data_IF_635338555963
#
_entry.id   IF_635338555963
#
_cell.length_a   1.000
_cell.length_b   1.000
_cell.length_c   1.000
_cell.angle_alpha   90.00
_cell.angle_beta   90.00
_cell.angle_gamma   90.00
#
_symmetry.space_group_name_H-M   'P 1'
#
loop_
_entity.id
_entity.type
_entity.pdbx_description
1 polymer ?
#
# COMPACT_ATOMS: atom_id res chain seq x y z
N UNK A 1 -11.28 2.22 -3.58
CA UNK A 1 -12.58 1.49 -3.68
C UNK A 1 -13.01 1.50 -5.06
N UNK A 2 -14.13 2.65 -5.10
CA UNK A 2 -14.72 2.84 -6.19
C UNK A 2 -13.76 2.85 -7.44
N UNK A 3 -12.47 2.97 -7.93
CA UNK A 3 -12.13 3.46 -9.34
C UNK A 3 -11.65 2.40 -9.70
N UNK A 4 -11.20 0.91 -8.50
CA UNK A 4 -11.24 -0.04 -9.13
C UNK A 4 -12.05 -0.84 -9.68
N UNK A 5 -13.11 -0.94 -9.13
CA UNK A 5 -14.71 -1.33 -9.44
C UNK A 5 -15.23 -1.00 -10.79
N UNK A 6 -15.15 0.51 -10.84
CA UNK A 6 -15.18 1.19 -12.21
C UNK A 6 -14.51 0.11 -13.37
N UNK A 7 -13.15 0.15 -12.70
CA UNK A 7 -12.13 -0.86 -13.55
C UNK A 7 -12.27 -2.33 -13.64
N UNK A 8 -13.56 -2.63 -13.14
CA UNK A 8 -13.81 -3.74 -13.57
C UNK A 8 -13.12 -5.24 -12.39
N UNK A 9 -12.24 -4.47 -10.90
CA UNK A 9 -11.30 -5.04 -10.48
C UNK A 9 -12.78 -4.78 -8.79
N UNK A 10 -12.43 -6.15 -8.30
CA UNK A 10 -13.38 -6.49 -7.07
C UNK A 10 -11.95 -6.14 -5.42
N UNK A 11 -12.15 -4.90 -5.26
CA UNK A 11 -11.36 -5.00 -3.64
C UNK A 11 -11.39 -5.53 -2.71
N UNK A 12 -10.84 -6.32 -1.99
CA UNK A 12 -10.83 -7.16 -0.74
C UNK A 12 -9.55 -6.71 0.25
N UNK A 13 -10.51 -6.60 1.35
CA UNK A 13 -9.52 -6.12 2.75
C UNK A 13 -8.86 -7.03 3.22
N UNK A 14 -8.13 -6.99 3.21
CA UNK A 14 -7.09 -7.94 3.79
C UNK A 14 -6.75 -7.22 5.34
N UNK A 15 -6.47 -8.38 6.43
CA UNK A 15 -6.23 -7.83 7.80
C UNK A 15 -5.33 -8.83 8.64
N UNK A 16 -5.02 -8.65 9.83
CA UNK A 16 -4.47 -10.03 10.75
C UNK A 16 -5.10 -10.68 10.88
N UNK A 17 -6.64 -10.31 11.32
CA UNK A 17 -7.62 -11.31 11.22
C UNK A 17 -8.82 -10.84 11.03
N UNK A 18 -9.45 -11.64 10.20
CA UNK A 18 -11.02 -11.62 9.78
C UNK A 18 -12.00 -10.83 10.82
N UNK A 19 -12.29 -9.57 10.68
CA UNK A 19 -13.45 -9.08 11.72
C UNK A 19 -13.51 -7.45 11.22
N UNK A 20 -14.53 -7.05 12.10
CA UNK A 20 -14.32 -5.38 11.60
C UNK A 20 -13.38 -4.65 12.35
N UNK A 21 -12.74 -3.72 12.23
CA UNK A 21 -11.66 -2.77 12.62
C UNK A 21 -12.23 -1.47 12.18
N UNK A 22 -11.91 -0.82 13.05
CA UNK A 22 -12.44 0.82 13.14
C UNK A 22 -11.35 1.44 12.57
N UNK A 23 -11.74 2.51 11.50
CA UNK A 23 -10.80 3.42 11.20
C UNK A 23 -10.65 4.67 11.92
N UNK A 24 -9.59 5.36 12.13
CA UNK A 24 -9.43 6.34 12.37
C UNK A 24 -9.20 7.68 11.65
N UNK A 25 -9.67 8.87 11.88
CA UNK A 25 -9.88 10.42 10.91
C UNK A 25 -8.87 11.49 11.84
N UNK A 26 -7.72 11.42 10.92
CA UNK A 26 -6.67 12.55 11.18
C UNK A 26 -6.89 13.42 10.93
N UNK A 27 -7.51 14.86 12.45
CA UNK A 27 -7.26 16.09 11.61
C UNK A 27 -5.88 16.53 11.65
N UNK A 28 -5.45 17.43 10.50
CA UNK A 28 -4.23 18.31 10.06
C UNK A 28 -4.31 19.34 9.86
N UNK A 29 -4.06 20.56 11.12
CA UNK A 29 -4.40 21.55 10.46
C UNK A 29 -3.09 22.25 10.60
N UNK A 30 -3.18 23.51 9.49
CA UNK A 30 -1.77 24.51 9.21
C UNK A 30 -1.34 24.83 10.44
N UNK A 31 0.02 24.47 10.91
CA UNK A 31 0.88 25.26 11.70
C UNK A 31 1.13 24.09 13.08
N UNK A 32 -0.17 23.17 13.19
CA UNK A 32 0.38 22.36 14.54
C UNK A 32 0.91 21.44 13.98
N UNK A 33 1.54 20.82 15.59
CA UNK A 33 3.12 20.00 15.46
C UNK A 33 2.06 18.43 15.75
N UNK A 34 0.76 18.55 16.43
CA UNK A 34 0.37 17.32 16.91
C UNK A 34 -1.42 16.72 15.70
N UNK A 35 -1.07 16.34 15.49
CA UNK A 35 -2.53 15.36 14.92
C UNK A 35 -3.38 14.99 15.97
N UNK A 36 -4.64 15.32 15.77
CA UNK A 36 -5.59 14.77 16.60
C UNK A 36 -6.45 13.57 15.74
N UNK A 37 -6.87 12.78 16.59
CA UNK A 37 -7.73 11.07 16.10
C UNK A 37 -8.84 11.05 16.47
N UNK A 38 -9.82 11.02 15.25
CA UNK A 38 -10.99 10.53 15.66
C UNK A 38 -11.69 9.33 15.30
N UNK A 39 -12.99 8.90 15.72
CA UNK A 39 -13.20 7.60 15.65
C UNK A 39 -13.97 8.02 13.92
N UNK A 40 -13.19 6.75 12.62
CA UNK A 40 -13.57 6.88 11.29
C UNK A 40 -14.53 6.14 10.93
N UNK A 41 -14.85 5.63 9.91
CA UNK A 41 -15.74 4.37 9.49
C UNK A 41 -15.38 3.16 10.21
N UNK A 42 -15.92 2.21 10.13
CA UNK A 42 -15.62 0.92 10.10
C UNK A 42 -15.60 0.33 8.73
N UNK A 43 -14.88 -1.09 8.69
CA UNK A 43 -14.27 -1.27 7.66
C UNK A 43 -14.56 -3.33 8.21
N UNK A 44 -15.08 -4.09 7.45
CA UNK A 44 -15.17 -5.44 7.37
C UNK A 44 -13.86 -6.12 6.58
N UNK A 45 -13.28 -6.82 7.27
CA UNK A 45 -11.89 -7.28 6.86
C UNK A 45 -12.60 -8.49 5.84
N UNK A 46 -12.34 -9.08 4.76
CA UNK A 46 -12.91 -10.12 4.02
C UNK A 46 -12.10 -11.45 4.41
N UNK A 47 -10.39 -11.21 4.45
CA UNK A 47 -9.83 -12.06 4.68
C UNK A 47 -8.69 -11.81 5.50
N UNK A 48 -8.15 -12.69 6.51
CA UNK A 48 -7.16 -12.59 7.08
C UNK A 48 -5.59 -13.05 6.50
N UNK A 49 -4.45 -12.31 6.57
CA UNK A 49 -3.47 -12.17 6.67
C UNK A 49 -3.03 -13.76 6.09
N UNK A 50 -3.03 -14.55 6.79
CA UNK A 50 -2.86 -16.02 6.95
C UNK A 50 -3.40 -16.78 5.90
N UNK A 51 -4.29 -16.70 5.34
CA UNK A 51 -5.33 -17.18 4.67
C UNK A 51 -5.39 -16.52 3.05
N UNK A 52 -4.14 -15.64 2.82
CA UNK A 52 -4.04 -15.14 1.46
C UNK A 52 -3.77 -16.26 0.86
N UNK A 53 -4.07 -16.65 -0.51
CA UNK A 53 -3.32 -17.16 -1.62
C UNK A 53 -3.14 -16.17 -3.00
N UNK A 54 -1.61 -15.70 -2.67
CA UNK A 54 -1.56 -14.45 -3.81
C UNK A 54 -1.92 -14.70 -5.13
N UNK A 55 -2.25 -15.98 -5.63
CA UNK A 55 -2.08 -16.20 -6.78
C UNK A 55 -3.79 -15.80 -7.31
N UNK A 56 -4.22 -15.70 -6.65
CA UNK A 56 -5.93 -15.71 -6.99
C UNK A 56 -6.20 -13.84 -7.13
N UNK A 57 -4.73 -13.04 -6.91
CA UNK A 57 -5.44 -11.45 -6.87
C UNK A 57 -4.53 -10.85 -8.07
N UNK A 58 -4.74 -9.49 -8.29
CA UNK A 58 -4.29 -9.35 -9.68
C UNK A 58 -3.63 -8.50 -9.19
N UNK A 59 -3.28 -7.82 -7.99
CA UNK A 59 -2.18 -7.30 -7.57
C UNK A 59 -2.53 -6.76 -5.79
N UNK A 60 -1.34 -5.86 -5.25
CA UNK A 60 -1.44 -5.63 -3.53
C UNK A 60 -1.53 -4.19 -3.35
N UNK A 61 -2.12 -3.82 -2.70
CA UNK A 61 -1.74 -2.50 -2.30
C UNK A 61 -1.91 -2.38 -1.07
N UNK A 62 -0.97 -1.13 -0.31
CA UNK A 62 -0.40 -1.04 0.87
C UNK A 62 -0.58 0.38 1.14
N UNK A 63 -1.70 0.37 1.94
CA UNK A 63 -2.94 1.60 2.49
C UNK A 63 -1.35 2.50 3.71
N UNK A 64 -1.80 3.50 3.92
CA UNK A 64 -0.98 4.28 4.69
C UNK A 64 -1.85 4.29 5.97
N UNK A 65 -1.55 5.62 7.02
CA UNK A 65 -2.03 5.66 8.40
C UNK A 65 -0.91 4.80 8.92
N UNK A 66 -1.12 4.89 10.76
CA UNK A 66 -0.69 3.74 11.29
C UNK A 66 -0.63 2.46 11.12
N UNK A 67 -1.50 1.39 10.27
CA UNK A 67 -1.48 0.13 10.33
C UNK A 67 -0.54 -0.18 9.86
N UNK A 68 0.44 0.31 9.39
CA UNK A 68 1.41 -0.04 8.61
C UNK A 68 2.49 -0.30 10.01
N UNK A 69 2.78 0.15 11.03
CA UNK A 69 4.09 0.49 12.15
C UNK A 69 3.23 -1.07 12.96
N UNK A 70 2.29 -1.25 12.84
CA UNK A 70 1.18 -2.73 13.48
C UNK A 70 1.34 -3.75 12.69
N UNK A 71 1.21 -3.66 11.75
CA UNK A 71 1.55 -5.28 10.44
C UNK A 71 2.48 -5.54 9.63
N UNK A 72 3.50 -4.62 9.99
CA UNK A 72 4.80 -4.80 9.04
C UNK A 72 5.86 -6.07 9.40
N UNK A 73 5.29 -6.58 10.68
CA UNK A 73 6.29 -7.82 11.36
C UNK A 73 5.39 -9.13 11.13
N UNK A 74 3.52 -9.00 10.58
CA UNK A 74 3.53 -10.36 10.03
C UNK A 74 4.11 -11.06 9.14
N UNK A 75 4.37 -11.90 9.28
CA UNK A 75 5.52 -12.85 8.51
C UNK A 75 4.68 -13.59 7.18
N UNK A 76 3.21 -14.02 7.54
CA UNK A 76 1.83 -14.13 6.21
C UNK A 76 1.56 -12.61 4.93
N UNK A 77 1.61 -11.47 6.04
CA UNK A 77 2.10 -10.60 5.03
C UNK A 77 3.28 -10.32 4.63
N UNK A 78 4.32 -10.66 5.20
CA UNK A 78 5.54 -9.99 4.18
C UNK A 78 6.00 -11.50 3.46
N UNK A 79 5.19 -12.57 3.68
CA UNK A 79 5.62 -13.95 3.02
C UNK A 79 4.64 -13.68 1.34
N UNK A 80 3.61 -13.05 1.27
CA UNK A 80 3.00 -12.39 0.39
C UNK A 80 2.83 -11.55 -0.57
N UNK A 81 3.78 -10.30 0.64
CA UNK A 81 4.29 -9.38 -0.33
C UNK A 81 5.58 -9.68 -0.88
N UNK A 82 6.06 -10.62 -0.75
CA UNK A 82 7.20 -11.14 -1.41
C UNK A 82 6.64 -12.23 -2.59
N UNK A 83 6.52 -12.37 -2.19
CA UNK A 83 5.44 -13.32 -3.53
C UNK A 83 4.70 -12.50 -4.26
N UNK A 84 4.18 -11.21 -4.36
CA UNK A 84 3.40 -10.44 -5.74
C UNK A 84 4.91 -10.03 -6.20
N UNK A 85 6.18 -9.42 -5.53
CA UNK A 85 6.98 -9.15 -5.97
C UNK A 85 7.89 -9.73 -6.90
N UNK A 86 7.79 -11.03 -6.36
CA UNK A 86 8.89 -12.18 -7.35
C UNK A 86 7.90 -12.78 -8.53
N UNK A 87 6.74 -12.48 -8.39
CA UNK A 87 5.77 -13.09 -9.45
C UNK A 87 5.45 -12.06 -10.63
N UNK A 88 5.77 -10.54 -10.38
CA UNK A 88 5.96 -8.65 -11.28
C UNK A 88 4.51 -8.44 -10.70
N UNK A 89 3.73 -9.16 -10.27
CA UNK A 89 2.33 -8.68 -9.79
C UNK A 89 2.13 -7.20 -9.96
N UNK A 90 1.42 -6.22 -10.04
CA UNK A 90 1.16 -4.85 -10.09
C UNK A 90 1.21 -4.67 -8.22
N UNK A 91 1.79 -3.74 -7.81
CA UNK A 91 1.85 -3.41 -6.40
C UNK A 91 1.69 -2.03 -6.28
N UNK A 92 1.29 -1.71 -5.34
CA UNK A 92 0.86 -0.20 -5.19
C UNK A 92 1.33 0.30 -3.92
N UNK A 93 2.11 1.29 -3.37
CA UNK A 93 2.18 2.06 -1.84
C UNK A 93 1.80 3.42 -1.53
N UNK A 94 1.33 3.69 -0.49
CA UNK A 94 1.22 5.19 -0.61
C UNK A 94 1.48 5.23 1.03
N UNK A 95 1.75 6.55 1.61
CA UNK A 95 2.17 7.15 2.78
C UNK A 95 3.00 6.14 3.73
N UNK A 96 3.07 5.43 4.64
CA UNK A 96 3.23 4.94 5.33
C UNK A 96 3.53 3.31 5.14
N UNK A 97 2.22 2.98 4.39
CA UNK A 97 2.39 1.67 3.31
C UNK A 97 3.84 1.11 2.87
N UNK A 98 4.58 2.12 2.42
CA UNK A 98 6.39 1.56 2.25
C UNK A 98 7.07 0.86 3.09
N UNK A 99 6.25 0.70 4.58
CA UNK A 99 6.77 0.35 5.03
C UNK A 99 6.85 -1.45 5.33
N UNK A 100 5.67 -1.98 4.99
CA UNK A 100 5.71 -3.49 4.76
C UNK A 100 6.48 -3.58 3.48
N UNK A 101 6.83 -3.35 2.28
CA UNK A 101 7.87 -3.55 1.39
C UNK A 101 8.96 -3.63 1.98
N UNK A 102 9.21 -2.23 2.31
CA UNK A 102 10.77 -2.14 3.08
C UNK A 102 10.59 -3.62 4.21
N UNK A 103 10.00 -4.01 4.97
CA UNK A 103 10.14 -4.65 5.90
C UNK A 103 10.56 -5.87 5.13
N UNK A 104 9.95 -6.34 3.96
CA UNK A 104 9.78 -7.38 3.41
C UNK A 104 10.74 -7.75 2.40
N UNK A 105 11.68 -6.52 2.69
CA UNK A 105 13.17 -6.64 1.79
C UNK A 105 13.20 -6.35 0.56
N UNK A 106 12.05 -5.81 -0.38
CA UNK A 106 11.83 -5.94 -1.46
C UNK A 106 12.13 -4.13 -2.58
N UNK A 107 12.45 -3.52 -1.16
CA UNK A 107 12.81 -2.21 -2.03
C UNK A 107 14.45 -1.78 -2.49
N UNK A 108 15.17 -2.81 -2.25
CA UNK A 108 16.37 -3.13 -2.23
C UNK A 108 16.77 -2.04 -3.52
N UNK A 109 16.81 -1.01 -4.24
CA UNK A 109 17.55 -0.28 -5.17
C UNK A 109 16.27 -0.09 -5.80
N UNK A 110 14.86 0.18 -5.62
CA UNK A 110 13.84 0.28 -6.02
C UNK A 110 13.54 2.55 -6.10
N UNK A 111 13.27 3.02 -6.67
CA UNK A 111 12.43 4.26 -6.57
C UNK A 111 11.32 4.70 -6.12
N UNK A 112 11.26 5.02 -4.91
CA UNK A 112 9.47 5.04 -4.23
C UNK A 112 9.39 6.76 -3.71
N UNK A 113 8.02 6.77 -4.06
CA UNK A 113 7.57 7.89 -3.13
C UNK A 113 7.23 7.55 -2.14
N UNK A 114 7.01 8.68 -0.74
CA UNK A 114 6.60 7.87 0.14
C UNK A 114 6.27 9.39 0.86
N UNK A 115 5.58 9.63 1.97
CA UNK A 115 5.34 10.68 3.11
C UNK A 115 6.72 10.75 3.40
N UNK A 116 7.22 12.05 3.67
CA UNK A 116 8.75 12.26 3.97
C UNK A 116 9.32 11.57 5.68
N UNK A 117 8.25 11.36 6.63
CA UNK A 117 8.50 10.72 7.71
C UNK A 117 9.03 9.33 7.73
N UNK A 118 8.73 8.44 6.68
CA UNK A 118 9.10 7.44 6.40
C UNK A 118 10.60 7.14 5.33
N UNK A 119 11.10 8.22 4.76
CA UNK A 119 12.24 8.43 4.13
C UNK A 119 13.28 7.17 4.59
N UNK A 120 13.39 7.59 5.72
CA UNK A 120 14.82 6.53 6.79
C UNK A 120 14.45 5.15 6.16
N UNK A 121 13.07 5.17 6.76
CA UNK A 121 12.75 3.50 6.82
C UNK A 121 12.76 2.89 5.07
N UNK A 122 12.69 3.57 3.95
CA UNK A 122 12.58 3.39 2.82
C UNK A 122 14.26 3.37 2.67
N UNK A 123 14.89 4.17 3.40
CA UNK A 123 16.34 4.38 2.75
C UNK A 123 17.56 3.30 3.36
N UNK A 124 17.15 3.19 4.40
CA UNK A 124 17.86 2.36 5.76
C UNK A 124 17.58 0.46 4.74
N UNK A 125 16.58 0.53 3.94
CA UNK A 125 16.23 -0.91 3.77
C UNK A 125 16.89 -0.95 2.00
N UNK A 126 17.48 0.17 1.99
CA UNK A 126 18.07 0.15 0.32
C UNK A 126 17.36 0.69 -0.62
N UNK A 127 16.33 1.25 -0.42
CA UNK A 127 15.19 1.84 -1.19
C UNK A 127 16.01 3.37 -2.03
N UNK A 128 15.51 4.25 -2.05
CA UNK A 128 15.63 5.07 -3.33
C UNK A 128 14.48 6.22 -3.13
N UNK A 129 14.41 7.30 -1.91
CA UNK A 129 13.88 8.26 -1.92
C UNK A 129 13.54 9.43 -3.03
N UNK A 130 12.25 9.49 -3.33
CA UNK A 130 11.81 10.47 -4.90
C UNK A 130 11.02 11.31 -3.91
N UNK A 131 11.10 12.68 -4.19
CA UNK A 131 9.98 13.10 -3.79
C UNK A 131 9.37 13.52 -4.75
N UNK A 132 8.03 12.91 -5.28
CA UNK A 132 7.23 13.64 -6.50
C UNK A 132 5.49 13.10 -5.99
N UNK A 133 4.66 13.49 -6.61
CA UNK A 133 3.27 12.95 -6.32
C UNK A 133 3.18 11.26 -6.97
N UNK A 134 4.09 10.69 -7.63
CA UNK A 134 3.58 9.36 -7.86
C UNK A 134 5.09 8.63 -8.93
N UNK A 135 5.96 8.21 -8.34
CA UNK A 135 6.76 7.28 -8.68
C UNK A 135 6.47 5.52 -9.49
N UNK A 136 6.81 5.63 -10.02
CA UNK A 136 6.68 3.76 -11.01
C UNK A 136 8.16 3.26 -10.94
N UNK A 137 8.35 2.44 -10.62
CA UNK A 137 9.74 2.16 -10.75
C UNK A 137 9.02 0.30 -11.30
N UNK A 138 9.51 -0.74 -12.00
CA UNK A 138 9.08 -1.67 -12.74
C UNK A 138 7.38 -2.02 -12.46
N UNK A 139 7.47 -2.99 -11.51
CA UNK A 139 5.93 -3.21 -10.85
C UNK A 139 5.42 -2.45 -9.58
N UNK A 140 5.92 -1.19 -9.15
CA UNK A 140 5.40 -0.53 -8.03
C UNK A 140 5.11 0.40 -8.37
N UNK A 141 3.84 0.94 -8.09
CA UNK A 141 3.52 2.43 -8.09
C UNK A 141 3.93 2.93 -6.54
N UNK A 142 4.23 4.12 -6.38
CA UNK A 142 4.24 4.81 -5.01
C UNK A 142 3.83 6.03 -5.41
N UNK A 143 2.91 6.62 -3.93
CA UNK A 143 2.65 8.09 -3.86
C UNK A 143 2.84 8.22 -2.12
N UNK A 144 3.23 9.67 -2.40
CA UNK A 144 3.03 10.61 -0.68
C UNK A 144 2.04 10.01 0.11
N UNK A 145 1.04 10.66 -0.35
CA UNK A 145 0.29 10.82 0.75
C UNK A 145 -1.27 10.69 0.15
N UNK A 146 -2.26 11.20 0.52
CA UNK A 146 -3.87 10.56 -0.39
C UNK A 146 -4.00 12.06 -0.90
N UNK A 147 -3.25 12.85 -0.78
CA UNK A 147 -3.39 13.96 -1.91
C UNK A 147 -2.92 13.58 -2.97
N UNK A 148 -2.48 12.76 -3.10
CA UNK A 148 -1.69 12.58 -4.64
C UNK A 148 -2.62 11.25 -5.39
N UNK A 149 -3.57 11.10 -4.71
CA UNK A 149 -4.42 9.52 -5.44
C UNK A 149 -4.93 9.53 -6.44
N UNK A 150 -4.99 10.97 -7.02
CA UNK A 150 -5.10 11.47 -8.54
C UNK A 150 -4.14 10.86 -9.46
N UNK A 151 -3.06 11.24 -8.76
CA UNK A 151 -1.45 10.68 -9.64
C UNK A 151 -1.23 9.10 -10.28
N UNK A 152 -1.27 8.48 -8.84
CA UNK A 152 -0.81 7.23 -8.59
C UNK A 152 -1.71 5.82 -8.81
N UNK A 153 -3.12 6.61 -8.41
CA UNK A 153 -4.02 5.57 -8.39
C UNK A 153 -4.35 4.88 -10.19
N UNK A 154 -4.75 6.01 -10.63
CA UNK A 154 -5.07 5.68 -12.11
C UNK A 154 -3.54 4.93 -13.02
N UNK A 155 -2.12 4.84 -12.76
CA UNK A 155 -1.02 4.33 -13.30
C UNK A 155 -1.05 2.97 -12.70
N UNK A 156 -1.75 2.66 -11.56
CA UNK A 156 -1.62 1.07 -11.23
C UNK A 156 -2.51 0.52 -11.64
N UNK A 157 -3.99 1.35 -11.77
CA UNK A 157 -4.79 0.05 -12.49
C UNK A 157 -5.07 -0.12 -14.14
N UNK A 158 -4.09 0.97 -14.33
CA UNK A 158 -3.46 0.91 -16.22
C UNK A 158 -2.53 -0.80 -16.18
N UNK A 159 -1.81 -1.08 -14.76
CA UNK A 159 -1.22 -2.30 -14.90
C UNK A 159 -1.48 -3.21 -14.35
N UNK A 160 -2.82 -3.10 -13.75
CA UNK A 160 -4.02 -4.43 -13.49
C UNK A 160 -4.43 -4.81 -14.69
N UNK A 161 -4.83 -3.23 -15.59
CA UNK A 161 -5.71 -3.89 -16.87
C UNK A 161 -4.69 -4.58 -18.13
N UNK A 162 -3.24 -4.41 -17.76
CA UNK A 162 -2.58 -4.73 -18.76
C UNK A 162 -2.21 -6.12 -18.61
N UNK A 163 -1.89 -6.21 -17.11
CA UNK A 163 -1.85 -8.05 -16.46
C UNK A 163 -3.07 -9.22 -16.86
N UNK A 164 -4.22 -8.53 -17.09
CA UNK A 164 -5.42 -8.77 -17.18
C UNK A 164 -5.27 -9.22 -18.81
N UNK A 165 -4.92 -8.28 -19.49
CA UNK A 165 -5.53 -8.67 -20.98
C UNK A 165 -4.32 -9.77 -22.06
N UNK A 166 -3.79 -9.68 -20.47
CA UNK A 166 -1.72 -11.04 -21.10
C UNK A 166 -2.59 -12.31 -20.84
N UNK A 167 -3.74 -12.32 -20.30
CA UNK A 167 -4.41 -13.98 -20.14
C UNK A 167 -5.21 -14.24 -20.68
#
# INVERSE_FOLDING_TARGET
VYRLQEAGFQPIFATPEKRVYQTVLHEVKPGWTITKEWEGYTINSDIAFKDIKPEEYAGIFFSGGRAPEYIREDEALLAATRWFWENKKPMMSVCHGVEIPARAGIVKGLRMATVPKCKFDLEVCGGIFVNAPVVIDRHMVSGRTFHDNGAFVGPWIKMLEAQRDQK
#
